data_IF_697458318022
#
_entry.id   IF_697458318022
#
_cell.length_a   1.000
_cell.length_b   1.000
_cell.length_c   1.000
_cell.angle_alpha   90.00
_cell.angle_beta   90.00
_cell.angle_gamma   90.00
#
_symmetry.space_group_name_H-M   'P 1'
#
loop_
_entity.id
_entity.type
_entity.pdbx_description
1 polymer ?
#
# COMPACT_ATOMS: atom_id res chain seq x y z
N UNK A 1 -10.55 -4.72 -10.66
CA UNK A 1 -9.21 -4.16 -11.38
C UNK A 1 -8.85 -3.23 -11.59
N UNK A 2 -10.22 -2.42 -12.39
CA UNK A 2 -9.59 -0.61 -13.07
C UNK A 2 -9.12 0.20 -11.82
N UNK A 3 -10.01 0.23 -10.74
CA UNK A 3 -9.41 1.08 -9.76
C UNK A 3 -8.72 1.02 -9.10
N UNK A 4 -8.05 0.10 -8.72
CA UNK A 4 -6.91 -0.48 -7.38
C UNK A 4 -6.34 -1.53 -7.80
N UNK A 5 -5.69 -2.13 -9.26
CA UNK A 5 -5.20 -2.98 -9.78
C UNK A 5 -3.74 -2.68 -10.74
N UNK A 6 -2.70 -3.34 -10.52
CA UNK A 6 -1.12 -2.95 -11.15
C UNK A 6 -1.07 -4.33 -11.49
N UNK A 7 0.04 -4.80 -12.72
CA UNK A 7 0.30 -5.85 -13.27
C UNK A 7 1.76 -5.44 -13.22
N UNK A 8 2.33 -7.20 -13.50
CA UNK A 8 4.25 -7.08 -13.62
C UNK A 8 4.90 -7.24 -12.48
N UNK A 9 6.14 -6.96 -13.11
CA UNK A 9 7.26 -6.38 -12.14
C UNK A 9 7.22 -5.20 -11.40
N UNK A 10 7.22 -5.03 -10.48
CA UNK A 10 7.28 -3.61 -8.87
C UNK A 10 5.92 -2.79 -9.01
N UNK A 11 4.59 -3.65 -9.34
CA UNK A 11 3.25 -3.77 -9.68
C UNK A 11 2.84 -3.03 -8.13
N UNK A 12 2.96 -3.26 -7.16
CA UNK A 12 2.90 -2.19 -5.93
C UNK A 12 3.17 -1.15 -5.32
N UNK A 13 4.64 -0.59 -6.45
CA UNK A 13 4.55 0.53 -6.47
C UNK A 13 4.50 1.60 -7.45
N UNK A 14 2.74 1.60 -8.03
CA UNK A 14 2.43 1.74 -9.30
C UNK A 14 3.10 1.70 -10.44
N UNK A 15 3.78 0.54 -10.66
CA UNK A 15 4.52 0.60 -11.88
C UNK A 15 3.71 -0.63 -12.42
N UNK A 16 3.31 -0.85 -14.17
CA UNK A 16 2.24 -1.47 -14.43
C UNK A 16 0.67 -0.95 -13.90
N UNK A 17 0.78 0.18 -14.04
CA UNK A 17 -0.61 1.11 -13.39
C UNK A 17 -1.32 0.91 -15.27
N UNK A 18 -2.63 0.71 -14.96
CA UNK A 18 -3.29 1.10 -16.23
C UNK A 18 -5.02 1.07 -16.25
N UNK A 19 -5.54 1.34 -17.10
CA UNK A 19 -6.74 1.84 -17.18
C UNK A 19 -7.60 1.37 -17.83
N UNK A 20 -9.32 0.54 -17.93
CA UNK A 20 -9.39 0.10 -18.96
C UNK A 20 -10.76 1.46 -19.07
N UNK A 21 -10.67 1.55 -20.73
CA UNK A 21 -11.78 2.79 -21.65
C UNK A 21 -12.40 2.07 -22.34
N UNK A 22 -13.90 2.31 -22.66
CA UNK A 22 -14.60 1.84 -23.51
C UNK A 22 -13.78 1.49 -24.92
N UNK A 23 -13.78 0.17 -25.26
CA UNK A 23 -13.36 0.25 -26.40
C UNK A 23 -14.21 1.30 -27.70
N UNK A 24 -15.62 1.11 -27.60
CA UNK A 24 -16.62 2.02 -28.36
C UNK A 24 -18.03 2.48 -27.12
N UNK A 25 -18.62 3.36 -28.14
CA UNK A 25 -19.53 4.19 -27.17
C UNK A 25 -20.84 3.35 -26.93
N UNK A 26 -20.91 2.16 -27.29
CA UNK A 26 -21.74 1.19 -26.45
C UNK A 26 -21.00 0.27 -25.34
N UNK A 27 -19.73 0.41 -25.13
CA UNK A 27 -19.05 -0.08 -24.00
C UNK A 27 -19.39 0.96 -22.42
N UNK A 28 -20.27 0.27 -21.45
CA UNK A 28 -20.03 1.25 -20.22
C UNK A 28 -19.01 1.67 -19.84
N UNK A 29 -18.65 2.53 -19.34
CA UNK A 29 -17.37 3.50 -18.61
C UNK A 29 -17.04 2.80 -17.03
N UNK A 30 -16.34 2.08 -16.79
CA UNK A 30 -16.18 1.79 -15.50
C UNK A 30 -15.85 3.07 -14.78
N UNK A 31 -16.85 3.39 -13.97
CA UNK A 31 -17.13 4.79 -13.13
C UNK A 31 -17.99 4.28 -12.02
N UNK A 32 -17.55 2.95 -11.31
CA UNK A 32 -18.42 2.63 -10.47
C UNK A 32 -17.55 3.53 -8.91
N UNK A 33 -18.46 4.15 -7.70
CA UNK A 33 -18.07 3.96 -6.79
C UNK A 33 -17.72 2.75 -5.81
N UNK A 34 -16.60 2.88 -4.73
CA UNK A 34 -16.00 2.01 -4.06
C UNK A 34 -17.20 1.03 -3.28
N UNK A 35 -17.36 -0.37 -3.94
CA UNK A 35 -18.31 -1.36 -3.01
C UNK A 35 -17.96 -0.97 -1.81
N UNK A 36 -18.88 -0.48 -0.72
CA UNK A 36 -19.09 -0.77 0.73
C UNK A 36 -18.76 -2.07 0.96
N UNK A 37 -18.68 -3.48 0.24
CA UNK A 37 -18.21 -4.62 0.63
C UNK A 37 -17.00 -4.86 0.65
N UNK A 38 -16.45 -4.32 -0.02
CA UNK A 38 -14.83 -4.25 -0.50
C UNK A 38 -14.08 -3.65 0.52
N UNK A 39 -14.56 -3.11 1.18
CA UNK A 39 -13.99 -1.87 2.58
C UNK A 39 -14.08 -2.48 4.05
N UNK A 40 -13.23 -3.17 4.86
CA UNK A 40 -13.16 -3.32 6.60
C UNK A 40 -12.55 -2.76 7.34
N UNK A 41 -12.76 -2.40 8.45
CA UNK A 41 -12.28 -1.66 9.42
C UNK A 41 -10.83 -2.66 9.28
N UNK A 42 -9.18 -1.80 9.30
CA UNK A 42 -8.40 -2.80 9.11
C UNK A 42 -7.87 -3.29 9.98
N UNK A 43 -8.52 -2.91 11.24
CA UNK A 43 -7.81 -4.38 12.23
C UNK A 43 -8.52 -5.78 12.14
N UNK A 44 -9.98 -5.94 12.04
CA UNK A 44 -10.44 -6.90 11.57
C UNK A 44 -9.89 -7.19 10.31
N UNK A 45 -9.27 -6.51 9.56
CA UNK A 45 -8.91 -7.36 7.91
C UNK A 45 -7.31 -7.69 8.78
N UNK A 46 -6.91 -7.76 9.41
CA UNK A 46 -5.84 -8.39 9.94
C UNK A 46 -5.91 -9.60 10.60
N UNK A 47 -7.43 -9.99 10.87
CA UNK A 47 -7.67 -11.90 10.74
C UNK A 47 -7.25 -12.90 10.07
N UNK A 48 -6.82 -12.29 8.61
CA UNK A 48 -7.02 -13.02 7.10
C UNK A 48 -5.20 -12.94 6.97
N UNK A 49 -4.88 -13.45 6.27
CA UNK A 49 -3.36 -13.83 5.97
C UNK A 49 -3.25 -13.33 4.81
N UNK A 50 -4.53 -13.12 3.71
CA UNK A 50 -4.81 -12.99 2.47
C UNK A 50 -4.99 -11.43 2.31
N UNK A 51 -4.66 -10.68 1.21
CA UNK A 51 -5.39 -9.28 0.84
C UNK A 51 -6.76 -9.46 0.10
N UNK A 52 -7.88 -9.01 0.91
CA UNK A 52 -9.21 -9.26 0.45
C UNK A 52 -10.23 -8.13 0.66
N UNK A 53 -9.38 -7.30 1.36
CA UNK A 53 -10.71 -5.83 1.32
C UNK A 53 -9.20 -4.62 1.74
N UNK A 54 -10.38 -3.28 1.01
CA UNK A 54 -9.36 -2.31 1.54
C UNK A 54 -9.68 -2.06 3.58
N UNK A 55 -8.46 -1.00 3.96
CA UNK A 55 -8.79 -1.03 5.24
C UNK A 55 -9.14 0.31 5.41
N UNK A 56 -10.58 0.67 6.50
CA UNK A 56 -10.70 1.68 6.53
C UNK A 56 -10.96 1.76 8.20
N UNK A 57 -10.95 3.19 8.95
CA UNK A 57 -10.82 3.34 10.43
C UNK A 57 -12.28 4.65 10.19
N UNK A 58 -12.32 5.33 11.57
CA UNK A 58 -12.91 6.61 12.00
C UNK A 58 -13.40 8.02 10.87
N UNK A 59 -12.19 7.90 10.06
CA UNK A 59 -11.81 8.60 8.66
C UNK A 59 -12.27 8.49 7.64
N UNK A 60 -12.47 6.85 7.19
CA UNK A 60 -13.02 6.59 6.10
C UNK A 60 -11.87 5.64 5.75
N UNK A 61 -12.09 5.12 4.20
CA UNK A 61 -11.32 4.21 3.55
C UNK A 61 -9.72 4.51 3.60
N UNK A 62 -9.01 3.99 4.26
CA UNK A 62 -7.35 3.93 3.67
C UNK A 62 -7.01 4.29 2.04
N UNK A 63 -7.30 5.32 1.27
CA UNK A 63 -7.00 5.90 -0.03
C UNK A 63 -6.37 6.92 0.02
N UNK A 64 -5.48 7.63 -0.34
CA UNK A 64 -4.74 8.81 -0.31
C UNK A 64 -4.17 8.86 -1.81
N UNK A 65 -4.56 10.13 -2.24
CA UNK A 65 -4.15 10.05 -3.15
C UNK A 65 -3.08 11.60 -3.58
N UNK A 66 -2.70 11.85 -4.73
CA UNK A 66 -1.78 13.09 -4.49
C UNK A 66 -2.40 14.26 -5.16
N UNK A 67 -2.15 15.40 -5.67
CA UNK A 67 -2.38 16.50 -6.80
C UNK A 67 -2.36 15.89 -8.03
N UNK A 68 -3.44 16.30 -8.76
CA UNK A 68 -3.31 16.15 -10.02
C UNK A 68 -2.05 16.53 -10.52
N UNK A 69 -0.91 15.71 -11.37
CA UNK A 69 0.27 16.01 -12.13
C UNK A 69 0.06 16.06 -13.90
N UNK A 70 0.79 17.21 -14.38
CA UNK A 70 1.03 16.39 -15.81
C UNK A 70 1.01 15.88 -16.37
N UNK A 71 2.10 14.69 -15.69
CA UNK A 71 2.71 13.71 -16.56
C UNK A 71 3.17 12.41 -15.28
N UNK A 72 3.13 11.71 -15.88
CA UNK A 72 4.09 10.01 -15.09
C UNK A 72 4.90 10.21 -14.14
N UNK A 73 5.91 10.87 -14.70
CA UNK A 73 7.32 10.78 -14.40
C UNK A 73 7.12 11.51 -13.16
N UNK A 74 6.35 12.98 -12.83
CA UNK A 74 6.01 13.70 -11.92
C UNK A 74 5.35 12.62 -10.96
N UNK A 75 4.28 12.20 -10.92
CA UNK A 75 3.47 11.36 -9.99
C UNK A 75 3.93 10.38 -9.38
N UNK A 76 5.40 9.57 -10.17
CA UNK A 76 5.86 8.69 -9.61
C UNK A 76 7.03 8.94 -8.94
N UNK A 77 7.66 10.28 -9.47
CA UNK A 77 8.57 11.04 -8.21
C UNK A 77 8.04 11.17 -7.44
N UNK A 78 6.61 11.71 -6.81
CA UNK A 78 5.95 12.17 -5.74
C UNK A 78 5.62 10.69 -5.08
N UNK A 79 5.35 9.51 -5.63
CA UNK A 79 4.86 8.39 -4.59
C UNK A 79 6.11 7.68 -4.53
N UNK A 80 7.38 7.88 -4.84
CA UNK A 80 8.72 7.46 -4.78
C UNK A 80 9.53 8.09 -3.38
N UNK A 81 9.08 9.69 -3.21
CA UNK A 81 9.15 10.06 -2.16
C UNK A 81 8.56 10.14 -1.23
N UNK A 82 7.26 9.91 -0.85
CA UNK A 82 6.80 9.27 0.03
C UNK A 82 7.02 8.03 0.12
N UNK A 83 7.17 6.83 -0.53
CA UNK A 83 8.05 5.73 -0.32
C UNK A 83 9.46 5.85 0.72
N UNK A 84 9.73 6.83 0.40
CA UNK A 84 11.16 7.14 1.03
C UNK A 84 10.60 7.36 2.44
N UNK A 85 10.16 8.26 2.73
CA UNK A 85 9.31 8.97 4.28
C UNK A 85 8.59 7.77 4.78
N UNK A 86 8.04 6.99 4.84
CA UNK A 86 7.84 5.72 4.91
C UNK A 86 8.96 4.86 5.54
N UNK A 87 9.82 4.76 4.65
CA UNK A 87 11.42 3.63 5.18
C UNK A 87 11.96 4.69 6.13
N UNK A 88 12.02 5.91 5.81
CA UNK A 88 12.95 6.48 7.35
C UNK A 88 12.31 7.05 8.48
N UNK A 89 10.73 6.98 8.19
CA UNK A 89 9.98 6.53 9.84
C UNK A 89 10.54 5.31 10.34
N UNK A 90 10.97 4.17 9.73
CA UNK A 90 11.18 3.47 10.91
C UNK A 90 12.60 2.42 10.13
N UNK A 91 13.58 3.15 11.35
CA UNK A 91 14.86 3.23 10.85
C UNK A 91 15.65 1.81 11.69
N UNK A 92 16.13 1.13 10.96
CA UNK A 92 16.92 -0.07 12.22
C UNK A 92 18.18 0.16 12.58
N UNK A 93 17.89 -0.41 13.94
CA UNK A 93 19.00 -0.80 14.61
C UNK A 93 19.94 -1.84 14.63
N UNK A 94 19.43 -3.11 13.74
CA UNK A 94 20.24 -3.87 13.70
C UNK A 94 20.23 -4.20 12.19
N UNK A 95 21.55 -4.56 11.62
CA UNK A 95 22.01 -4.93 10.05
C UNK A 95 21.64 -6.85 9.89
N UNK A 96 22.57 -7.52 8.81
CA UNK A 96 21.99 -8.50 8.71
C UNK A 96 21.92 -9.15 9.89
N UNK A 97 20.92 -10.22 10.08
CA UNK A 97 20.74 -11.59 10.97
C UNK A 97 19.94 -10.85 12.39
N UNK A 98 19.00 -9.95 12.25
CA UNK A 98 18.54 -9.63 13.57
C UNK A 98 17.61 -10.43 13.87
N UNK A 99 17.92 -10.42 14.94
CA UNK A 99 17.17 -11.72 16.06
C UNK A 99 15.18 -11.62 16.25
N UNK A 100 14.95 -10.65 15.90
CA UNK A 100 13.55 -9.98 15.86
C UNK A 100 13.79 -9.47 14.81
N UNK A 101 12.49 -9.30 14.11
CA UNK A 101 11.65 -8.06 13.16
C UNK A 101 11.83 -7.22 13.54
N UNK A 102 12.60 -6.20 13.58
CA UNK A 102 12.18 -4.63 13.35
C UNK A 102 11.24 -4.33 12.53
N UNK A 103 10.22 -3.18 13.17
CA UNK A 103 9.30 -2.59 12.78
C UNK A 103 9.31 -2.57 11.08
N UNK A 104 10.47 -1.71 10.35
CA UNK A 104 10.16 -1.96 9.15
C UNK A 104 10.45 -2.75 8.25
N UNK A 105 10.86 -3.90 8.54
CA UNK A 105 10.32 -5.53 8.27
C UNK A 105 9.21 -6.12 8.19
N UNK A 106 7.32 -5.44 8.73
CA UNK A 106 6.50 -5.67 8.62
C UNK A 106 6.28 -4.44 7.06
N UNK A 107 6.52 -3.83 6.98
CA UNK A 107 6.36 -3.11 6.07
C UNK A 107 6.85 -3.70 4.59
N UNK A 108 7.79 -4.64 4.46
CA UNK A 108 8.11 -5.98 3.22
C UNK A 108 9.48 -6.52 3.66
N UNK A 109 9.41 -7.77 3.41
CA UNK A 109 10.39 -8.30 3.50
C UNK A 109 11.07 -9.22 1.57
N UNK A 110 12.27 -9.49 1.46
CA UNK A 110 13.55 -8.95 2.03
C UNK A 110 13.68 -7.30 2.25
N UNK A 111 14.50 -7.15 2.91
CA UNK A 111 15.07 -5.41 3.26
C UNK A 111 16.45 -5.77 3.25
N UNK A 112 17.28 -4.97 1.76
CA UNK A 112 18.84 -5.03 1.83
C UNK A 112 19.59 -4.99 2.89
N UNK A 113 20.04 -5.65 2.98
CA UNK A 113 21.41 -5.56 4.42
C UNK A 113 20.85 -5.85 5.31
N UNK A 114 19.19 -6.03 5.77
CA UNK A 114 18.52 -6.06 6.81
C UNK A 114 17.80 -7.12 7.21
N UNK A 115 18.12 -7.99 7.32
CA UNK A 115 17.74 -9.35 7.17
C UNK A 115 17.42 -10.65 8.81
N UNK A 116 16.16 -10.94 8.61
CA UNK A 116 15.81 -11.76 10.11
C UNK A 116 16.14 -12.73 9.94
N UNK A 117 16.98 -13.29 10.97
CA UNK A 117 17.63 -14.68 10.89
C UNK A 117 16.43 -15.78 11.09
N UNK A 118 15.80 -15.85 11.91
CA UNK A 118 14.40 -16.70 11.72
C UNK A 118 13.79 -17.08 10.50
N UNK A 119 13.51 -15.65 9.74
CA UNK A 119 12.98 -15.64 8.34
C UNK A 119 13.39 -16.35 7.56
N UNK A 120 14.79 -16.17 7.01
CA UNK A 120 15.86 -16.60 6.03
C UNK A 120 15.34 -16.26 4.69
N UNK A 121 14.84 -17.08 3.43
CA UNK A 121 14.43 -16.88 2.65
C UNK A 121 13.24 -16.35 2.06
N UNK A 122 12.63 -15.80 2.68
CA UNK A 122 10.93 -15.76 3.19
C UNK A 122 11.03 -14.93 2.03
N UNK A 123 9.54 -14.34 2.29
CA UNK A 123 9.49 -12.72 1.58
C UNK A 123 7.90 -12.45 1.63
N UNK A 124 7.71 -11.26 2.95
CA UNK A 124 6.82 -10.70 3.06
C UNK A 124 6.28 -9.63 2.27
N UNK A 125 5.50 -9.64 1.14
CA UNK A 125 5.29 -8.49 0.56
C UNK A 125 4.62 -7.58 1.01
N UNK A 126 4.60 -6.03 0.44
CA UNK A 126 4.18 -4.96 1.03
C UNK A 126 2.41 -4.88 0.55
N UNK A 127 1.69 -4.81 1.74
CA UNK A 127 0.30 -4.51 1.76
C UNK A 127 -0.35 -3.01 1.49
N UNK A 128 0.73 -2.18 1.67
CA UNK A 128 0.44 -0.56 0.97
C UNK A 128 0.89 -0.81 -0.21
N UNK A 129 0.25 -0.45 -1.03
CA UNK A 129 0.17 -0.44 -2.20
C UNK A 129 -0.31 0.77 -3.60
N UNK A 130 0.51 1.09 -4.21
CA UNK A 130 0.12 2.29 -5.29
C UNK A 130 0.33 2.02 -6.72
N UNK A 131 -0.19 3.28 -7.08
CA UNK A 131 -1.32 2.96 -8.82
C UNK A 131 -0.64 4.63 -9.06
N UNK A 132 -0.99 4.69 -10.45
CA UNK A 132 -1.34 5.84 -11.41
C UNK A 132 -2.52 5.97 -11.93
N UNK A 133 -3.57 6.94 -11.66
CA UNK A 133 -4.96 6.74 -12.08
C UNK A 133 -4.73 8.30 -13.36
N UNK A 134 -5.53 7.87 -14.55
CA UNK A 134 -6.07 9.26 -14.95
C UNK A 134 -7.00 10.08 -14.50
N UNK A 135 -6.99 11.24 -14.54
CA UNK A 135 -8.13 12.14 -14.24
C UNK A 135 -8.84 12.62 -15.67
N UNK A 136 -10.51 13.27 -15.42
CA UNK A 136 -11.18 13.30 -16.54
C UNK A 136 -10.37 14.85 -17.47
N UNK A 137 -9.59 15.30 -16.70
CA UNK A 137 -8.87 16.55 -17.31
C UNK A 137 -7.48 15.84 -18.26
N UNK A 138 -7.28 14.77 -18.64
CA UNK A 138 -6.08 13.79 -18.83
C UNK A 138 -4.80 14.20 -17.94
N UNK A 139 -5.03 14.84 -16.84
CA UNK A 139 -3.63 14.72 -15.70
C UNK A 139 -3.80 13.32 -14.93
N UNK A 140 -2.88 13.02 -14.04
CA UNK A 140 -2.64 11.50 -13.85
C UNK A 140 -2.96 11.73 -12.25
N UNK A 141 -2.97 11.08 -11.54
CA UNK A 141 -3.12 11.16 -10.02
C UNK A 141 -1.94 9.64 -9.52
N UNK A 142 -1.60 10.21 -8.20
CA UNK A 142 -1.36 8.71 -7.63
C UNK A 142 -2.17 8.81 -6.76
N UNK A 143 -2.33 7.00 -6.37
CA UNK A 143 -2.92 6.66 -5.46
C UNK A 143 -2.18 5.74 -4.37
N UNK A 144 -2.40 5.53 -2.94
CA UNK A 144 -1.97 4.57 -1.80
C UNK A 144 -3.09 4.21 -1.63
N UNK A 145 -3.16 3.25 -1.19
CA UNK A 145 -4.09 2.02 -0.68
C UNK A 145 -3.60 0.95 0.06
N UNK A 146 -4.49 1.03 1.12
CA UNK A 146 -3.81 0.03 2.53
C UNK A 146 -4.30 -1.25 2.00
N UNK A 147 -4.55 -2.38 1.61
CA UNK A 147 -5.34 -3.62 1.53
C UNK A 147 -4.58 -4.47 2.93
N UNK A 148 -5.04 -4.25 4.45
CA UNK A 148 -4.86 -5.03 5.39
C UNK A 148 -4.89 -6.60 4.88
N UNK A 149 -3.98 -7.30 5.46
CA UNK A 149 -3.93 -8.70 5.87
C UNK A 149 -2.49 -9.16 6.94
N UNK A 150 -2.62 -10.14 7.42
CA UNK A 150 -1.91 -10.66 8.77
C UNK A 150 -0.62 -10.94 7.66
N UNK A 151 0.98 -11.19 7.85
CA UNK A 151 1.98 -12.29 7.49
C UNK A 151 1.37 -13.68 7.92
N UNK A 152 1.49 -14.84 7.15
CA UNK A 152 1.00 -15.88 7.19
C UNK A 152 2.17 -16.62 8.16
N UNK A 153 1.10 -16.90 9.30
CA UNK A 153 1.96 -18.21 10.61
C UNK A 153 1.97 -19.34 10.16
N UNK A 154 2.73 -19.86 8.59
CA UNK A 154 2.93 -21.44 8.45
C UNK A 154 4.45 -21.64 9.00
N UNK A 155 4.22 -23.66 8.60
CA UNK A 155 5.38 -24.07 8.82
C UNK A 155 6.44 -23.37 7.58
N UNK A 156 6.29 -23.20 7.14
CA UNK A 156 6.76 -22.38 5.59
C UNK A 156 7.49 -21.26 5.73
N UNK A 157 6.61 -20.48 5.81
CA UNK A 157 6.20 -19.11 6.06
C UNK A 157 6.77 -18.43 8.14
N UNK A 158 7.87 -18.49 8.21
CA UNK A 158 8.37 -18.48 9.94
C UNK A 158 8.56 -17.19 10.33
N UNK A 159 7.23 -16.21 9.87
CA UNK A 159 7.45 -15.03 10.22
C UNK A 159 7.07 -14.82 11.83
N UNK A 160 5.82 -15.72 12.05
CA UNK A 160 5.10 -15.58 13.49
C UNK A 160 5.07 -14.30 13.69
N UNK A 161 3.43 -13.83 13.13
CA UNK A 161 3.48 -12.71 13.11
C UNK A 161 3.13 -12.51 14.27
N UNK A 162 3.62 -10.80 15.21
CA UNK A 162 3.32 -9.61 16.53
C UNK A 162 2.02 -9.00 15.70
N UNK A 163 0.74 -9.24 16.09
CA UNK A 163 -0.41 -8.78 16.22
C UNK A 163 -0.01 -7.14 16.13
N UNK A 164 0.46 -7.19 17.76
CA UNK A 164 0.36 -5.83 18.35
C UNK A 164 1.70 -4.99 17.43
N UNK A 165 2.69 -5.41 17.58
CA UNK A 165 3.95 -5.00 16.36
C UNK A 165 3.51 -4.86 15.00
N UNK A 166 2.65 -4.94 14.43
CA UNK A 166 2.39 -4.94 13.26
C UNK A 166 0.89 -3.65 13.02
N UNK A 167 0.08 -4.21 14.20
CA UNK A 167 -1.00 -2.74 14.76
C UNK A 167 -0.01 -1.44 15.00
N UNK A 168 0.87 -1.42 15.68
CA UNK A 168 1.71 -0.53 15.56
C UNK A 168 2.43 0.29 14.17
N UNK A 169 2.86 -0.78 13.62
CA UNK A 169 3.57 -0.14 12.39
C UNK A 169 2.59 0.31 11.91
N UNK A 170 1.31 -0.43 11.55
CA UNK A 170 0.47 0.03 10.40
C UNK A 170 -0.82 2.03 10.43
N UNK A 171 0.08 1.43 12.10
CA UNK A 171 -1.00 2.83 12.66
C UNK A 171 -0.23 4.20 12.24
N UNK A 172 1.11 3.87 12.58
CA UNK A 172 2.26 4.83 12.48
C UNK A 172 1.94 5.27 10.87
N UNK A 173 2.11 4.35 9.92
CA UNK A 173 2.50 4.58 8.47
C UNK A 173 0.51 5.34 8.25
N UNK A 174 -0.22 5.17 8.55
CA UNK A 174 -1.13 5.83 8.86
C UNK A 174 -1.34 7.26 9.03
N UNK A 175 -1.25 7.51 10.29
CA UNK A 175 -0.63 8.38 10.85
C UNK A 175 0.54 9.14 9.66
N UNK A 176 1.23 8.84 9.23
CA UNK A 176 2.53 9.31 8.26
C UNK A 176 1.82 9.90 7.07
N UNK A 177 0.61 9.29 6.64
CA UNK A 177 0.44 9.64 5.15
C UNK A 177 -1.38 10.66 5.42
N UNK A 178 -1.77 10.73 6.62
CA UNK A 178 -2.96 11.73 6.92
C UNK A 178 -2.12 12.89 7.21
N UNK A 179 -0.95 12.81 7.89
CA UNK A 179 -0.45 14.03 8.03
C UNK A 179 0.50 15.05 6.90
N UNK A 180 0.46 14.38 5.85
CA UNK A 180 1.16 15.00 5.08
C UNK A 180 0.39 15.92 4.35
N UNK A 181 1.02 17.24 3.50
CA UNK A 181 0.32 18.79 3.58
C UNK A 181 -0.67 18.58 2.33
N UNK A 182 -1.99 19.10 2.43
CA UNK A 182 -3.04 18.82 1.11
C UNK A 182 -2.39 19.03 -0.19
N UNK A 183 -1.57 19.37 -0.41
CA UNK A 183 -0.85 19.65 -1.52
C UNK A 183 -0.48 18.42 -1.96
N UNK A 184 0.51 17.90 -1.17
CA UNK A 184 0.95 16.13 -0.93
C UNK A 184 0.34 15.33 -1.53
N UNK A 185 -0.50 14.73 -0.39
CA UNK A 185 -1.49 14.01 -0.42
C UNK A 185 -2.71 14.61 0.55
N UNK A 186 -3.84 13.62 -0.60
CA UNK A 186 -5.27 14.20 0.26
C UNK A 186 -5.89 12.49 0.35
N UNK A 187 -6.84 12.60 1.43
CA UNK A 187 -7.59 11.22 1.94
C UNK A 187 -8.90 11.42 1.12
N UNK A 188 -8.82 10.01 0.38
CA UNK A 188 -10.52 10.28 -0.26
C UNK A 188 -11.69 9.85 0.63
N UNK A 189 -12.51 10.81 0.50
CA UNK A 189 -13.95 10.89 1.23
C UNK A 189 -14.67 10.15 0.56
N UNK A 190 -15.56 8.92 0.98
CA UNK A 190 -16.48 8.05 -0.21
C UNK A 190 -17.67 9.11 -0.51
#
# INVERSE_FOLDING_TARGET
>A
MNHYGTLGGRSRNGWGSFSLVPADDATPIIDAALDPSLVRPWREALALDWPHAIGRDASGPLIWQTEACQDWKTVMRHLAEIKIGLRTLFKFTTGKGARQPESRHWLSYPVTNHSVSSWGNARLPNSLRFKVRPCADGKLRGLIFHVPCLPPDTATARFRPDRAAIEDVWQRVHTFLDQQPATTLTRTSV
#
